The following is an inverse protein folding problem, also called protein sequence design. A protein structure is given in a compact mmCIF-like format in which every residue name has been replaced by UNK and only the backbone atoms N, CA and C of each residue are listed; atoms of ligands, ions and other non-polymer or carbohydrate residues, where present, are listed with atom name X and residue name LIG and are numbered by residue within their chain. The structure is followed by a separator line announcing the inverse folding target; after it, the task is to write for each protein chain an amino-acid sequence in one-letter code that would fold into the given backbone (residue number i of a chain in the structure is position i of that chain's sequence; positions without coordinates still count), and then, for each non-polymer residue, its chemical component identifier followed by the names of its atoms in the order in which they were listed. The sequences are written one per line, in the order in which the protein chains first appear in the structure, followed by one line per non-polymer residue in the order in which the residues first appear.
data_IF_532293021035
#
_entry.id   IF_532293021035
#
_cell.length_a   1.000
_cell.length_b   1.000
_cell.length_c   1.000
_cell.angle_alpha   90.00
_cell.angle_beta   90.00
_cell.angle_gamma   90.00
#
_symmetry.space_group_name_H-M   'P 1'
#
loop_
_entity.id
_entity.type
_entity.pdbx_description
1 polymer ?
#
# COMPACT_ATOMS: atom_id res chain seq x y z
N UNK A 1 -2.70 20.63 14.91
CA UNK A 1 -2.22 19.33 14.48
C UNK A 1 -1.16 19.43 13.42
N UNK A 2 0.13 19.34 13.52
CA UNK A 2 1.14 20.17 12.39
C UNK A 2 1.05 17.92 12.18
N UNK A 3 0.96 17.69 10.52
CA UNK A 3 1.37 16.96 10.01
C UNK A 3 2.69 16.45 10.02
N UNK A 4 2.86 15.43 10.83
CA UNK A 4 4.16 15.16 10.62
C UNK A 4 4.64 14.77 9.09
N UNK A 5 5.55 15.19 8.73
CA UNK A 5 6.08 14.79 6.89
C UNK A 5 6.62 13.26 7.32
N UNK A 6 5.89 12.64 6.15
CA UNK A 6 6.81 11.44 6.10
C UNK A 6 7.70 11.71 4.95
N UNK A 7 9.09 11.36 4.95
CA UNK A 7 10.07 11.92 4.24
C UNK A 7 10.39 10.17 3.88
N UNK A 8 10.63 10.43 2.56
CA UNK A 8 11.06 9.15 1.50
C UNK A 8 11.93 9.46 0.78
N UNK A 9 13.02 8.69 0.63
CA UNK A 9 14.30 8.67 0.20
C UNK A 9 14.46 7.79 -0.76
N UNK A 10 14.41 7.96 -2.09
CA UNK A 10 15.32 7.08 -2.87
C UNK A 10 16.33 6.60 -2.38
N UNK A 11 16.61 5.46 -2.49
CA UNK A 11 18.15 4.30 -2.74
C UNK A 11 18.67 4.98 -4.32
N UNK A 12 18.04 5.23 -5.02
CA UNK A 12 17.90 5.60 -6.39
C UNK A 12 18.49 7.17 -6.40
N UNK A 13 18.45 7.87 -5.11
CA UNK A 13 18.49 9.29 -4.86
C UNK A 13 18.92 9.64 -3.95
N UNK A 14 20.44 9.75 -3.79
CA UNK A 14 20.88 10.69 -3.15
C UNK A 14 20.56 10.28 -1.44
N UNK A 15 20.42 9.21 -1.02
CA UNK A 15 20.53 8.71 0.67
C UNK A 15 22.11 9.17 0.55
N UNK A 16 22.53 10.32 0.61
CA UNK A 16 23.91 9.96 1.23
C UNK A 16 24.41 9.20 2.16
N UNK A 17 25.22 9.01 2.36
CA UNK A 17 25.52 8.70 4.21
C UNK A 17 25.07 9.25 5.46
N UNK A 18 25.25 10.73 4.92
CA UNK A 18 24.60 11.63 6.06
C UNK A 18 23.20 12.02 6.01
N UNK A 19 22.16 11.48 5.03
CA UNK A 19 20.74 11.28 5.28
C UNK A 19 20.58 10.40 5.71
N UNK A 20 21.35 8.84 5.69
CA UNK A 20 20.82 7.62 6.18
C UNK A 20 20.63 8.04 7.61
N UNK A 21 21.66 8.43 8.01
CA UNK A 21 22.21 8.37 9.81
C UNK A 21 21.83 10.22 10.28
N UNK A 22 20.92 11.00 9.56
CA UNK A 22 20.56 12.45 9.68
C UNK A 22 19.83 12.21 10.95
N UNK A 23 18.91 11.43 11.56
CA UNK A 23 18.18 10.76 12.80
C UNK A 23 18.85 10.45 14.13
N UNK A 24 20.00 9.82 14.03
CA UNK A 24 21.19 9.59 15.06
C UNK A 24 21.46 11.47 15.95
N UNK A 25 21.32 12.32 15.18
CA UNK A 25 21.10 13.61 15.25
C UNK A 25 20.00 14.40 15.86
N UNK A 26 19.33 14.41 17.08
CA UNK A 26 18.31 15.10 16.85
C UNK A 26 18.04 16.43 17.14
N UNK A 27 18.89 17.19 16.91
CA UNK A 27 19.03 18.39 16.37
C UNK A 27 18.77 19.12 14.90
N UNK A 28 18.76 18.24 14.33
CA UNK A 28 18.29 18.25 12.81
C UNK A 28 17.33 17.95 12.35
N UNK A 29 16.54 17.13 12.69
CA UNK A 29 14.93 16.72 11.93
C UNK A 29 14.22 15.75 12.86
N UNK A 30 13.44 17.14 13.62
CA UNK A 30 12.61 16.63 15.26
C UNK A 30 11.08 16.77 14.29
N UNK A 31 10.67 16.10 14.68
CA UNK A 31 8.76 16.01 14.01
C UNK A 31 8.50 15.04 12.75
N UNK A 32 9.67 14.28 12.06
CA UNK A 32 9.48 14.06 10.42
C UNK A 32 10.02 12.32 10.80
N UNK A 33 9.72 11.23 9.98
CA UNK A 33 9.76 10.32 10.06
C UNK A 33 10.68 9.66 9.18
N UNK A 34 11.78 9.47 8.72
CA UNK A 34 12.55 8.88 7.24
C UNK A 34 12.28 7.07 7.05
N UNK A 35 12.29 7.44 6.17
CA UNK A 35 11.83 6.20 5.53
C UNK A 35 13.03 5.94 4.08
N UNK A 36 13.69 5.00 3.74
CA UNK A 36 14.46 4.84 2.59
C UNK A 36 13.65 4.08 1.43
N UNK A 37 13.57 4.22 0.31
CA UNK A 37 12.67 3.32 -0.60
C UNK A 37 13.49 2.46 -1.70
N UNK A 38 13.77 1.56 -1.34
CA UNK A 38 14.44 0.18 -2.14
C UNK A 38 14.04 -0.61 -3.43
N UNK A 39 15.04 -0.57 -4.20
CA UNK A 39 14.57 -0.96 -5.31
C UNK A 39 14.76 -2.39 -5.53
N UNK A 40 14.42 -2.92 -6.47
CA UNK A 40 14.76 -4.06 -6.68
C UNK A 40 16.11 -4.58 -7.45
N UNK A 41 16.76 -3.80 -7.99
CA UNK A 41 18.33 -3.61 -8.56
C UNK A 41 19.10 -3.17 -7.82
N UNK A 42 19.19 -2.34 -6.67
CA UNK A 42 19.23 -2.29 -5.17
C UNK A 42 19.35 -3.59 -4.47
N UNK A 43 18.26 -4.05 -4.43
CA UNK A 43 18.36 -5.61 -4.01
C UNK A 43 19.58 -6.51 -4.56
N UNK A 44 19.30 -7.42 -6.10
CA UNK A 44 19.92 -7.58 -6.58
C UNK A 44 21.81 -7.25 -6.64
N UNK A 45 22.12 -6.22 -6.57
CA UNK A 45 23.64 -5.71 -6.22
C UNK A 45 23.50 -5.92 -5.11
N UNK A 46 23.02 -5.93 -4.15
CA UNK A 46 23.71 -6.40 -2.47
C UNK A 46 23.59 -8.04 -2.44
N UNK A 47 22.58 -8.50 -2.88
CA UNK A 47 22.52 -10.26 -3.29
C UNK A 47 24.17 -10.62 -3.88
N UNK A 48 24.32 -10.00 -5.10
CA UNK A 48 25.76 -10.41 -5.48
C UNK A 48 27.00 -9.70 -4.99
N UNK A 49 27.11 -9.02 -3.85
CA UNK A 49 27.78 -7.95 -3.29
C UNK A 49 28.93 -7.35 -4.43
N UNK A 50 27.61 -6.15 -5.19
CA UNK A 50 28.16 -5.40 -6.20
C UNK A 50 28.01 -4.09 -5.41
N UNK A 51 28.62 -3.50 -6.64
CA UNK A 51 28.84 -1.99 -6.77
C UNK A 51 27.54 -1.31 -7.24
N UNK A 52 26.95 -0.08 -6.50
CA UNK A 52 25.76 0.68 -6.36
C UNK A 52 25.95 1.92 -6.62
N UNK A 53 26.22 2.90 -7.45
CA UNK A 53 26.12 4.16 -7.83
C UNK A 53 25.13 5.03 -6.92
N UNK A 54 25.61 5.85 -6.27
CA UNK A 54 24.52 7.40 -6.51
C UNK A 54 24.60 8.19 -7.28
N UNK A 55 23.26 8.43 -8.42
CA UNK A 55 23.46 8.94 -9.47
C UNK A 55 22.00 10.12 -8.86
N UNK A 56 22.55 11.13 -10.06
CA UNK A 56 21.47 12.41 -9.70
C UNK A 56 21.56 12.94 -11.00
N UNK A 57 20.35 13.46 -11.26
CA UNK A 57 20.11 14.25 -12.79
C UNK A 57 21.50 15.28 -13.33
N UNK A 58 22.20 15.50 -14.28
CA UNK A 58 23.02 16.28 -14.51
C UNK A 58 22.01 17.82 -14.50
N UNK A 59 22.92 18.29 -13.90
CA UNK A 59 21.98 20.20 -13.42
C UNK A 59 22.33 20.69 -14.53
N UNK A 60 23.71 20.76 -15.35
CA UNK A 60 23.99 21.32 -16.54
C UNK A 60 23.05 20.68 -17.51
N UNK A 61 22.06 19.73 -17.75
CA UNK A 61 21.24 19.48 -18.75
C UNK A 61 20.70 20.75 -18.72
N UNK A 62 20.01 21.61 -20.06
CA UNK A 62 19.64 22.48 -20.16
C UNK A 62 17.65 22.41 -20.27
N UNK A 63 17.33 21.04 -20.10
CA UNK A 63 16.41 20.60 -19.87
C UNK A 63 15.73 20.79 -18.20
N UNK A 64 16.90 20.15 -17.47
CA UNK A 64 16.42 19.93 -16.09
C UNK A 64 15.59 20.65 -15.52
N UNK A 65 16.30 22.07 -15.65
CA UNK A 65 14.85 22.99 -15.03
C UNK A 65 13.60 23.21 -15.22
N UNK A 66 13.51 22.88 -16.70
CA UNK A 66 12.41 22.80 -17.17
C UNK A 66 11.17 21.20 -17.65
N UNK A 67 11.96 20.11 -16.87
CA UNK A 67 11.85 18.66 -17.44
C UNK A 67 12.17 17.53 -15.71
N UNK A 68 12.45 18.18 -14.78
CA UNK A 68 12.91 17.78 -13.86
C UNK A 68 11.99 17.94 -13.21
N UNK A 69 11.09 16.34 -12.61
CA UNK A 69 10.14 16.42 -11.67
C UNK A 69 10.07 15.27 -10.78
N UNK A 70 11.17 15.06 -10.15
CA UNK A 70 11.88 13.90 -9.01
C UNK A 70 11.44 12.69 -9.29
N UNK A 71 11.77 12.44 -10.88
CA UNK A 71 10.95 10.88 -10.89
C UNK A 71 12.29 10.57 -12.11
N UNK A 72 13.55 9.86 -11.66
CA UNK A 72 14.54 9.55 -12.66
C UNK A 72 14.41 8.69 -13.25
N UNK A 73 13.40 7.41 -13.70
CA UNK A 73 13.18 6.81 -14.51
C UNK A 73 12.50 7.67 -15.64
N UNK A 74 11.94 8.39 -15.57
CA UNK A 74 10.85 9.30 -16.51
C UNK A 74 12.01 10.43 -16.77
N UNK A 75 12.91 11.10 -15.99
CA UNK A 75 14.38 11.73 -16.75
C UNK A 75 15.14 10.36 -17.94
N UNK A 76 15.47 9.54 -17.42
CA UNK A 76 16.08 8.47 -18.38
C UNK A 76 15.47 8.50 -19.23
N UNK A 77 14.11 8.30 -19.84
CA UNK A 77 12.94 8.10 -20.73
C UNK A 77 13.21 9.25 -21.59
N UNK A 78 13.07 9.98 -21.37
CA UNK A 78 13.81 11.38 -22.31
C UNK A 78 14.82 11.74 -22.59
N UNK A 79 15.73 10.88 -22.37
CA UNK A 79 17.18 10.86 -22.48
C UNK A 79 18.12 11.68 -21.44
N UNK A 80 17.30 12.80 -20.66
CA UNK A 80 17.76 13.05 -19.53
C UNK A 80 19.09 12.84 -18.98
N UNK A 81 20.40 13.69 -19.09
CA UNK A 81 21.61 12.94 -18.43
C UNK A 81 21.64 13.04 -17.08
N UNK A 82 22.33 11.77 -16.90
CA UNK A 82 23.11 11.37 -15.23
C UNK A 82 24.21 11.33 -14.83
N UNK A 83 24.14 12.38 -13.77
CA UNK A 83 25.70 12.44 -13.01
C UNK A 83 25.86 11.23 -12.19
N UNK A 84 26.70 10.46 -12.18
CA UNK A 84 27.34 9.64 -10.94
C UNK A 84 28.30 10.41 -9.93
N UNK A 85 27.50 10.40 -8.89
CA UNK A 85 28.62 11.38 -7.92
C UNK A 85 29.26 10.41 -7.27
N UNK A 86 29.24 9.38 -6.28
CA UNK A 86 30.26 8.61 -5.79
C UNK A 86 29.32 6.77 -6.70
N UNK A 87 30.32 5.97 -6.36
CA UNK A 87 29.89 4.41 -6.73
C UNK A 87 30.24 3.81 -5.02
N UNK A 88 29.68 3.20 -4.30
CA UNK A 88 29.68 2.45 -3.28
C UNK A 88 29.15 0.89 -3.47
N UNK A 89 30.26 0.35 -2.38
CA UNK A 89 29.53 -1.70 -2.17
C UNK A 89 27.84 -1.44 -1.86
N UNK A 90 27.16 -2.24 -2.23
CA UNK A 90 25.67 -2.32 -1.54
C UNK A 90 25.60 -2.49 -0.68
N UNK A 91 26.21 -3.17 -0.41
CA UNK A 91 26.59 -4.12 1.29
C UNK A 91 26.80 -2.84 2.41
N UNK A 92 27.48 -2.12 1.77
CA UNK A 92 27.86 -0.68 2.97
C UNK A 92 26.64 0.37 2.92
N UNK A 93 26.42 0.37 2.02
CA UNK A 93 24.96 1.00 1.89
C UNK A 93 24.09 0.01 3.26
N UNK A 94 23.64 -0.95 2.60
CA UNK A 94 22.87 -2.05 3.72
C UNK A 94 23.22 -1.73 5.25
N UNK A 95 24.52 -1.87 5.66
CA UNK A 95 24.61 -1.86 7.00
C UNK A 95 24.55 -0.92 7.36
N UNK A 96 24.90 0.52 6.99
CA UNK A 96 24.89 1.91 7.33
C UNK A 96 23.32 1.94 7.65
N UNK A 97 22.34 1.62 6.51
CA UNK A 97 20.97 1.70 6.89
C UNK A 97 20.31 0.70 8.34
N UNK A 98 20.86 -0.83 8.24
CA UNK A 98 20.48 -1.61 9.48
C UNK A 98 21.48 -0.89 10.88
N UNK A 99 22.35 -0.70 10.68
CA UNK A 99 23.17 0.28 12.10
C UNK A 99 22.48 1.17 12.61
N UNK A 100 22.02 1.95 11.47
CA UNK A 100 20.76 3.46 11.59
C UNK A 100 19.81 2.73 12.44
N UNK A 101 19.26 2.05 11.88
CA UNK A 101 17.61 1.79 11.98
C UNK A 101 17.64 1.22 13.64
N UNK A 102 19.09 0.52 14.12
CA UNK A 102 19.37 0.02 15.04
C UNK A 102 19.20 1.73 16.08
N UNK A 103 20.17 2.43 15.66
CA UNK A 103 20.41 3.29 16.80
C UNK A 103 19.36 3.81 17.04
N UNK A 104 18.40 4.34 15.55
CA UNK A 104 17.53 5.88 15.95
C UNK A 104 16.09 4.88 15.82
N UNK A 105 16.08 3.58 15.33
CA UNK A 105 14.61 3.27 14.88
C UNK A 105 14.26 4.01 13.64
N UNK A 106 14.96 4.37 12.48
CA UNK A 106 15.53 4.90 11.79
C UNK A 106 16.42 5.05 10.98
N UNK A 107 16.35 4.94 9.31
CA UNK A 107 15.47 4.62 8.83
C UNK A 107 14.37 3.64 8.43
N UNK A 108 13.18 3.97 8.55
CA UNK A 108 12.25 2.46 8.13
C UNK A 108 12.75 2.19 6.30
N UNK A 109 12.02 0.90 5.86
CA UNK A 109 12.17 0.94 4.78
C UNK A 109 11.19 0.60 3.83
N UNK A 110 11.14 1.05 2.78
CA UNK A 110 10.06 0.77 1.56
C UNK A 110 10.05 0.60 0.47
N UNK A 111 9.07 -0.12 -0.21
CA UNK A 111 9.73 -1.08 -1.41
C UNK A 111 8.92 -0.18 -2.36
N UNK A 112 9.20 1.21 -2.92
CA UNK A 112 7.75 1.77 -3.74
C UNK A 112 7.89 1.36 -5.10
N UNK A 113 8.76 0.65 -5.47
CA UNK A 113 8.62 0.31 -6.94
C UNK A 113 7.57 -1.36 -6.90
N UNK A 114 7.87 -2.31 -5.85
CA UNK A 114 6.97 -3.05 -5.86
C UNK A 114 5.61 -2.84 -5.20
N UNK A 115 5.91 -2.05 -4.83
CA UNK A 115 4.51 -1.19 -4.62
C UNK A 115 3.62 -0.25 -5.79
N UNK A 116 4.13 -0.13 -6.32
CA UNK A 116 3.49 0.82 -7.88
C UNK A 116 3.29 -0.88 -8.41
N UNK A 117 4.40 -1.80 -8.95
CA UNK A 117 4.00 -2.75 -9.56
C UNK A 117 2.59 -3.38 -8.95
N UNK A 118 2.37 -3.72 -7.94
CA UNK A 118 1.39 -4.44 -7.33
C UNK A 118 0.31 -3.99 -6.93
N UNK A 119 0.18 -2.59 -7.26
CA UNK A 119 -1.22 -1.21 -6.78
C UNK A 119 -2.20 -1.81 -7.49
N UNK A 120 -3.40 -1.88 -7.03
CA UNK A 120 -4.95 -1.78 -7.83
C UNK A 120 -4.94 -1.14 -8.82
N UNK A 121 -4.67 0.20 -8.49
CA UNK A 121 -4.20 2.08 -9.03
C UNK A 121 -3.33 1.85 -9.87
N UNK A 122 -2.42 0.95 -10.02
CA UNK A 122 -0.94 0.46 -11.03
C UNK A 122 -1.22 1.39 -12.59
N UNK A 123 -2.86 1.33 -13.16
CA UNK A 123 -3.14 1.94 -14.19
C UNK A 123 -3.17 3.41 -14.49
N UNK A 124 -3.57 3.78 -13.62
CA UNK A 124 -3.93 5.51 -13.73
C UNK A 124 -2.96 6.75 -12.59
N UNK A 125 -2.82 5.95 -11.54
CA UNK A 125 -1.36 6.33 -10.66
C UNK A 125 -0.39 6.01 -10.01
N UNK A 126 0.74 6.90 -10.06
CA UNK A 126 1.71 6.85 -9.59
C UNK A 126 2.02 6.60 -7.75
N UNK A 127 2.23 6.01 -7.29
CA UNK A 127 2.29 6.00 -5.70
C UNK A 127 4.15 6.50 -5.39
N UNK A 128 4.04 7.92 -4.80
CA UNK A 128 5.43 8.55 -4.71
C UNK A 128 5.85 8.60 -3.15
N UNK A 129 4.74 8.35 -2.46
CA UNK A 129 4.64 8.15 -0.96
C UNK A 129 4.17 7.37 -0.16
N UNK A 130 4.72 7.17 1.27
CA UNK A 130 3.46 6.19 2.25
C UNK A 130 3.05 7.33 2.86
N UNK A 131 1.91 7.23 3.76
CA UNK A 131 1.64 7.71 4.95
C UNK A 131 2.18 7.64 6.14
N UNK A 132 2.11 8.38 7.15
CA UNK A 132 2.97 8.09 8.51
C UNK A 132 3.39 7.21 9.11
N UNK A 133 2.56 5.78 8.88
CA UNK A 133 2.05 4.53 9.54
C UNK A 133 3.17 3.49 8.52
N UNK A 134 3.08 3.74 7.33
CA UNK A 134 3.80 3.19 6.16
C UNK A 134 2.97 2.14 5.73
N UNK A 135 1.73 1.53 6.27
CA UNK A 135 0.51 1.14 6.01
C UNK A 135 -0.12 1.51 4.82
N UNK A 136 -0.22 2.50 3.96
CA UNK A 136 -0.65 2.91 3.01
C UNK A 136 0.21 3.94 1.89
N UNK A 137 0.58 3.33 1.18
CA UNK A 137 1.69 3.84 -0.18
C UNK A 137 0.23 4.92 -1.13
N UNK A 138 0.62 5.81 -1.33
CA UNK A 138 -0.39 7.07 -1.73
C UNK A 138 0.04 7.77 -2.95
N UNK A 139 -0.41 7.99 -4.00
CA UNK A 139 -0.11 9.22 -5.11
C UNK A 139 -0.27 10.32 -4.37
N UNK A 140 -0.23 11.58 -5.26
CA UNK A 140 -0.66 12.61 -4.96
C UNK A 140 -1.58 13.12 -4.11
N UNK A 141 -2.11 13.50 -3.18
CA UNK A 141 -3.41 14.34 -2.43
C UNK A 141 -4.32 13.32 -2.67
N UNK A 142 -3.45 11.78 -2.34
CA UNK A 142 -4.32 10.99 -1.56
C UNK A 142 -4.37 10.92 -0.06
N UNK A 143 -6.31 10.44 0.00
CA UNK A 143 -6.34 10.34 1.64
C UNK A 143 -6.73 8.95 1.97
N UNK A 144 -6.10 8.88 3.57
CA UNK A 144 -6.42 7.52 4.27
C UNK A 144 -7.46 7.68 4.60
N UNK A 145 -8.60 6.55 4.12
CA UNK A 145 -9.59 6.43 4.90
C UNK A 145 -9.38 4.59 5.62
N UNK A 146 -9.25 4.82 6.98
CA UNK A 146 -8.81 3.73 7.51
C UNK A 146 -9.82 3.25 8.25
N UNK A 147 -10.15 2.16 8.84
CA UNK A 147 -10.75 1.36 9.66
C UNK A 147 -10.14 0.08 9.66
N UNK A 148 -10.73 -0.51 11.30
CA UNK A 148 -10.31 -1.46 11.83
C UNK A 148 -11.09 -2.92 12.85
N UNK A 149 -11.09 -3.96 12.33
CA UNK A 149 -12.18 -4.84 13.09
C UNK A 149 -11.36 -5.37 14.36
N UNK A 150 -12.10 -5.47 15.42
CA UNK A 150 -11.62 -5.96 16.63
C UNK A 150 -11.40 -7.60 16.68
N UNK A 151 -10.24 -8.13 16.19
CA UNK A 151 -10.22 -9.86 16.11
C UNK A 151 -10.73 -10.24 17.39
N UNK A 152 -10.29 -9.71 18.54
CA UNK A 152 -10.84 -10.26 19.75
C UNK A 152 -12.09 -10.37 20.25
N UNK A 153 -13.12 -9.45 19.68
CA UNK A 153 -14.97 -9.51 19.81
C UNK A 153 -15.50 -11.03 18.97
N UNK A 154 -14.63 -11.45 18.17
CA UNK A 154 -15.10 -12.59 17.44
C UNK A 154 -14.66 -13.98 18.10
N UNK A 155 -14.12 -13.88 19.23
CA UNK A 155 -13.76 -15.17 20.15
C UNK A 155 -14.62 -15.60 20.55
N UNK A 156 -15.35 -16.69 20.60
CA UNK A 156 -16.67 -17.28 21.58
C UNK A 156 -16.27 -18.77 22.01
N UNK A 157 -15.91 -18.72 23.29
CA UNK A 157 -15.58 -20.46 23.69
C UNK A 157 -14.12 -21.09 23.13
N UNK A 158 -13.20 -20.16 23.10
CA UNK A 158 -12.08 -20.01 22.63
C UNK A 158 -11.89 -21.09 21.06
N UNK A 159 -12.95 -20.06 20.05
CA UNK A 159 -13.46 -20.52 18.67
C UNK A 159 -13.14 -18.78 17.83
N UNK A 160 -13.09 -18.55 17.10
CA UNK A 160 -13.50 -17.86 16.03
C UNK A 160 -14.59 -17.49 15.16
N UNK A 161 -15.46 -16.34 15.67
CA UNK A 161 -17.12 -16.37 15.14
C UNK A 161 -16.40 -15.99 13.15
N UNK A 162 -16.41 -16.91 12.50
CA UNK A 162 -16.63 -16.45 11.16
C UNK A 162 -17.44 -15.55 10.40
N UNK A 163 -18.69 -16.46 10.81
CA UNK A 163 -19.64 -15.50 10.20
C UNK A 163 -20.14 -14.49 10.49
N UNK A 164 -19.82 -13.92 12.17
CA UNK A 164 -20.67 -12.62 12.37
C UNK A 164 -19.16 -11.93 11.25
N UNK A 165 -18.13 -12.35 11.69
CA UNK A 165 -17.00 -11.34 10.90
C UNK A 165 -16.99 -10.83 9.70
N UNK A 166 -17.74 -12.02 8.95
CA UNK A 166 -17.64 -11.83 7.39
C UNK A 166 -18.84 -10.84 7.26
N UNK A 167 -20.14 -10.94 8.14
CA UNK A 167 -20.95 -9.88 7.62
C UNK A 167 -20.68 -8.46 8.23
N UNK A 168 -19.78 -8.51 9.51
CA UNK A 168 -19.60 -6.93 9.81
C UNK A 168 -18.38 -6.35 8.88
N UNK A 169 -17.67 -7.31 8.43
CA UNK A 169 -16.67 -6.22 7.09
C UNK A 169 -17.18 -6.01 6.24
N UNK A 170 -18.23 -6.12 5.56
CA UNK A 170 -19.40 -5.84 4.71
C UNK A 170 -19.82 -4.85 5.04
N UNK A 171 -20.23 -4.19 6.29
CA UNK A 171 -20.93 -3.29 7.09
C UNK A 171 -19.95 -2.15 7.30
N UNK A 172 -18.57 -2.76 7.44
CA UNK A 172 -17.26 -2.10 7.80
C UNK A 172 -16.79 -1.00 6.51
N UNK A 173 -16.67 -1.56 5.29
CA UNK A 173 -16.63 -1.48 3.62
C UNK A 173 -17.99 -0.21 3.56
N UNK A 174 -19.01 -0.28 3.87
CA UNK A 174 -19.98 0.52 3.52
C UNK A 174 -20.10 1.51 4.18
N UNK A 175 -19.56 1.87 5.93
CA UNK A 175 -19.48 2.74 6.58
C UNK A 175 -18.53 3.71 6.18
N UNK A 176 -17.22 3.06 5.99
CA UNK A 176 -16.15 3.70 5.22
C UNK A 176 -16.41 4.37 3.43
N UNK A 177 -17.05 3.68 3.07
CA UNK A 177 -17.51 4.19 1.34
C UNK A 177 -18.34 5.40 1.71
N UNK A 178 -19.37 5.52 2.43
CA UNK A 178 -19.79 6.64 3.43
C UNK A 178 -19.01 8.27 3.73
N UNK A 179 -18.09 7.35 4.76
CA UNK A 179 -17.64 8.48 5.02
C UNK A 179 -16.44 9.04 3.90
N UNK A 180 -16.40 8.51 3.26
CA UNK A 180 -15.37 9.22 1.63
C UNK A 180 -16.64 10.02 1.50
N UNK A 181 -17.95 10.30 1.03
CA UNK A 181 -18.56 11.52 0.67
C UNK A 181 -19.31 12.34 1.83
N UNK A 182 -18.81 11.57 3.74
CA UNK A 182 -19.57 12.38 4.46
C UNK A 182 -18.40 13.39 5.22
N UNK A 183 -17.08 13.36 4.81
CA UNK A 183 -15.08 13.91 5.03
C UNK A 183 -15.37 15.45 4.43
N UNK A 184 -15.26 16.11 5.73
CA UNK A 184 -14.95 17.35 5.45
C UNK A 184 -13.86 17.15 4.99
N UNK A 185 -13.18 18.31 3.33
CA UNK A 185 -11.89 17.97 2.86
C UNK A 185 -11.55 19.55 2.76
N UNK A 186 -10.53 19.94 3.43
CA UNK A 186 -9.61 21.17 3.40
C UNK A 186 -9.24 21.20 1.54
N UNK A 187 -8.64 20.58 1.22
CA UNK A 187 -8.05 21.17 -0.31
C UNK A 187 -9.13 20.00 -1.33
N UNK A 188 -9.32 20.90 -2.65
CA UNK A 188 -9.94 20.52 -3.54
C UNK A 188 -9.30 18.97 -4.08
N UNK A 189 -8.21 19.00 -4.60
CA UNK A 189 -7.57 18.08 -4.99
C UNK A 189 -7.46 16.71 -4.10
N UNK A 190 -7.66 17.14 -2.51
CA UNK A 190 -7.75 15.75 -1.85
C UNK A 190 -9.01 15.18 -1.92
N UNK A 191 -10.02 16.14 -1.88
CA UNK A 191 -11.64 15.67 -2.40
C UNK A 191 -11.63 15.08 -3.70
N UNK A 192 -10.95 15.94 -4.48
CA UNK A 192 -10.82 14.91 -6.03
C UNK A 192 -10.54 13.95 -6.08
N UNK A 193 -9.50 13.79 -5.65
CA UNK A 193 -9.11 12.64 -5.60
C UNK A 193 -9.78 11.07 -4.39
N UNK A 194 -9.79 12.13 -3.85
CA UNK A 194 -10.67 10.57 -2.35
C UNK A 194 -11.74 10.37 -3.23
N UNK A 195 -12.92 11.32 -3.68
CA UNK A 195 -14.44 10.93 -4.94
C UNK A 195 -13.96 10.39 -6.13
N UNK A 196 -12.54 10.48 -7.01
CA UNK A 196 -12.56 9.53 -8.18
C UNK A 196 -12.03 8.07 -7.43
N UNK A 197 -11.00 8.07 -6.64
CA UNK A 197 -10.50 6.61 -6.21
C UNK A 197 -11.57 5.89 -5.13
N UNK A 198 -11.82 6.55 -4.41
CA UNK A 198 -12.58 6.10 -3.18
C UNK A 198 -12.15 4.92 -2.74
N UNK A 199 -10.46 5.43 -2.37
CA UNK A 199 -9.65 4.15 -1.23
C UNK A 199 -10.48 4.38 -0.08
N UNK A 200 -10.18 2.86 0.29
CA UNK A 200 -10.14 2.75 1.93
C UNK A 200 -9.36 1.55 2.12
N UNK A 201 -9.04 1.62 3.67
CA UNK A 201 -7.83 0.76 4.12
C UNK A 201 -8.75 -0.16 5.42
N UNK A 202 -9.47 -1.33 5.58
CA UNK A 202 -9.36 -1.94 6.69
C UNK A 202 -8.60 -2.89 7.19
N UNK A 203 -7.92 -2.20 8.04
CA UNK A 203 -7.12 -3.53 8.83
C UNK A 203 -7.87 -3.92 10.25
N UNK A 204 -6.87 -4.46 10.95
CA UNK A 204 -7.63 -5.26 11.85
C UNK A 204 -6.77 -4.63 13.35
N UNK A 205 -7.13 -4.83 14.51
CA UNK A 205 -6.67 -5.19 15.80
C UNK A 205 -6.78 -6.23 16.79
N UNK A 206 -6.39 -6.71 17.81
CA UNK A 206 -6.56 -7.22 18.89
C UNK A 206 -6.07 -9.24 18.08
N UNK A 207 -5.34 -8.85 17.23
CA UNK A 207 -5.14 -10.36 16.83
C UNK A 207 -4.15 -11.43 18.50
N UNK A 208 -3.82 -10.32 18.75
CA UNK A 208 -3.04 -11.27 20.24
C UNK A 208 -3.80 -12.02 20.64
N UNK A 209 -5.11 -10.91 21.40
CA UNK A 209 -5.89 -11.43 21.96
C UNK A 209 -6.81 -12.22 21.37
N UNK A 210 -7.05 -12.25 20.53
CA UNK A 210 -8.26 -13.40 19.59
C UNK A 210 -7.18 -14.48 19.71
N UNK A 211 -5.70 -14.70 19.74
CA UNK A 211 -4.85 -15.81 19.78
C UNK A 211 -5.03 -16.55 20.99
N UNK A 212 -4.99 -15.80 22.01
CA UNK A 212 -4.91 -16.11 23.26
C UNK A 212 -6.01 -16.23 23.94
N UNK A 213 -7.15 -16.22 23.28
CA UNK A 213 -8.64 -16.01 23.89
C UNK A 213 -9.04 -18.27 23.09
N UNK A 214 -8.27 -17.94 21.99
CA UNK A 214 -8.35 -19.27 21.19
C UNK A 214 -7.40 -20.26 21.72
N UNK A 215 -6.55 -19.83 22.90
CA UNK A 215 -5.25 -20.71 23.18
C UNK A 215 -4.04 -21.29 22.14
N UNK A 216 -4.05 -20.10 21.14
CA UNK A 216 -3.54 -20.86 20.26
C UNK A 216 -2.20 -20.00 19.87
N UNK A 217 -0.97 -20.13 20.02
CA UNK A 217 0.71 -19.98 20.07
C UNK A 217 0.75 -19.33 18.48
N UNK A 218 1.08 -17.69 18.53
CA UNK A 218 1.31 -16.84 17.91
C UNK A 218 3.01 -17.47 16.90
N UNK A 219 2.78 -18.11 15.68
CA UNK A 219 3.62 -18.34 15.08
C UNK A 219 4.32 -19.87 15.35
N UNK A 220 2.53 -20.66 15.82
CA UNK A 220 2.78 -22.26 15.74
C UNK A 220 2.20 -22.32 14.54
N UNK A 221 2.65 -23.29 14.08
CA UNK A 221 1.75 -24.09 12.73
C UNK A 221 0.30 -24.04 13.00
N UNK A 222 -0.55 -24.06 13.68
CA UNK A 222 -2.18 -24.20 13.74
C UNK A 222 -2.11 -22.89 13.65
N UNK A 223 -1.38 -21.22 13.91
CA UNK A 223 -1.55 -19.94 14.08
C UNK A 223 -1.60 -19.60 12.61
N UNK A 224 -0.73 -20.31 11.25
CA UNK A 224 -0.73 -19.67 10.73
C UNK A 224 -2.31 -20.08 9.49
N UNK A 225 -2.12 -20.96 9.00
CA UNK A 225 -4.14 -21.06 8.75
C UNK A 225 -4.87 -20.58 9.14
N UNK A 226 -4.93 -20.37 10.31
CA UNK A 226 -6.08 -19.49 11.24
C UNK A 226 -5.75 -18.36 10.64
N UNK A 227 -4.92 -17.43 11.06
CA UNK A 227 -4.77 -15.97 10.84
C UNK A 227 -4.81 -15.93 9.07
N UNK A 228 -4.19 -17.07 8.03
CA UNK A 228 -4.23 -16.76 6.79
C UNK A 228 -6.06 -16.80 6.66
N UNK A 229 -7.02 -17.55 7.05
CA UNK A 229 -8.30 -17.52 7.13
C UNK A 229 -8.97 -16.36 7.34
N UNK A 230 -8.42 -15.62 8.57
CA UNK A 230 -9.01 -14.51 9.00
C UNK A 230 -8.85 -13.44 7.91
N UNK A 231 -7.48 -13.12 7.76
CA UNK A 231 -7.32 -11.93 6.43
C UNK A 231 -7.89 -12.51 4.69
N UNK A 232 -7.89 -13.80 4.47
CA UNK A 232 -9.06 -14.31 3.68
C UNK A 232 -10.23 -13.59 3.57
N UNK A 233 -11.16 -14.04 4.50
CA UNK A 233 -12.32 -13.84 4.98
C UNK A 233 -12.88 -12.34 5.08
N UNK A 234 -11.36 -11.11 5.41
CA UNK A 234 -11.38 -10.02 5.41
C UNK A 234 -11.30 -9.08 3.85
N UNK A 235 -10.73 -10.12 3.50
CA UNK A 235 -10.44 -9.81 1.68
C UNK A 235 -11.52 -10.38 0.67
N UNK A 236 -11.86 -11.58 1.02
CA UNK A 236 -13.05 -11.49 0.04
C UNK A 236 -14.00 -11.07 0.53
N UNK A 237 -14.46 -10.82 1.65
CA UNK A 237 -15.79 -9.84 1.94
C UNK A 237 -15.97 -8.34 1.47
N UNK A 238 -14.55 -8.08 1.54
CA UNK A 238 -14.19 -6.35 1.44
C UNK A 238 -14.38 -6.44 -0.32
N UNK A 239 -14.00 -7.13 -0.68
CA UNK A 239 -14.21 -7.48 -2.18
C UNK A 239 -15.83 -7.42 -2.83
N UNK A 240 -16.10 -8.67 -1.68
CA UNK A 240 -17.83 -8.69 -2.52
C UNK A 240 -18.72 -7.23 -1.86
N UNK A 241 -18.50 -6.85 -0.42
CA UNK A 241 -19.06 -5.56 -0.20
C UNK A 241 -18.94 -4.59 -1.35
N UNK A 242 -17.74 -4.52 -1.81
CA UNK A 242 -17.22 -2.79 -2.51
C UNK A 242 -17.92 -3.04 -4.02
N UNK A 243 -18.33 -4.45 -4.55
CA UNK A 243 -18.84 -4.98 -5.74
C UNK A 243 -20.65 -4.52 -5.63
N UNK A 244 -21.29 -5.16 -4.15
CA UNK A 244 -22.24 -4.83 -3.82
C UNK A 244 -22.84 -3.24 -3.69
N UNK A 245 -21.76 -2.39 -3.23
CA UNK A 245 -22.20 -1.48 -3.29
C UNK A 245 -21.66 -0.16 -4.47
N UNK A 246 -20.64 -0.79 -5.64
CA UNK A 246 -20.81 -0.54 -7.21
C UNK A 246 -22.23 -0.87 -7.73
N UNK A 247 -22.73 -2.36 -7.73
CA UNK A 247 -24.31 -2.30 -8.03
C UNK A 247 -25.50 -1.28 -7.63
N UNK A 248 -24.97 -0.46 -6.53
CA UNK A 248 -26.12 0.33 -6.34
C UNK A 248 -25.89 1.51 -6.50
N UNK A 249 -24.43 2.06 -6.54
CA UNK A 249 -24.21 3.61 -6.57
C UNK A 249 -23.11 3.63 -7.68
N UNK A 250 -22.55 2.69 -8.58
CA UNK A 250 -22.14 2.26 -9.77
C UNK A 250 -20.64 2.33 -9.36
N UNK A 251 -19.54 1.87 -9.79
CA UNK A 251 -17.82 2.32 -9.91
C UNK A 251 -17.12 3.26 -9.48
N UNK A 252 -16.09 3.01 -9.01
CA UNK A 252 -15.21 4.15 -8.79
C UNK A 252 -14.99 4.99 -9.88
N UNK A 253 -14.84 6.25 -10.24
CA UNK A 253 -14.59 7.09 -11.32
C UNK A 253 -13.59 6.58 -12.48
N UNK A 254 -12.62 6.40 -11.87
CA UNK A 254 -11.24 6.11 -12.53
C UNK A 254 -11.30 4.09 -13.00
N UNK A 255 -12.25 3.67 -12.69
CA UNK A 255 -12.19 2.16 -13.08
C UNK A 255 -12.64 1.83 -14.30
N UNK A 256 -11.32 1.28 -14.59
CA UNK A 256 -11.30 0.34 -15.93
C UNK A 256 -11.56 -1.02 -15.73
N UNK A 257 -12.33 -1.94 -16.11
CA UNK A 257 -12.38 -2.82 -16.04
C UNK A 257 -11.31 -4.33 -16.50
N UNK A 258 -10.68 -3.72 -17.95
CA UNK A 258 -9.71 -4.70 -18.58
C UNK A 258 -8.51 -4.27 -17.63
N UNK A 259 -7.96 -3.12 -17.31
CA UNK A 259 -6.52 -2.59 -16.78
C UNK A 259 -6.59 -3.35 -15.38
N UNK A 260 -8.05 -3.03 -14.45
CA UNK A 260 -7.72 -3.63 -13.02
C UNK A 260 -7.97 -5.43 -13.03
N UNK A 261 -7.86 -5.94 -13.84
CA UNK A 261 -8.51 -7.36 -13.92
C UNK A 261 -6.82 -7.91 -14.22
N UNK A 262 -5.70 -7.03 -14.54
CA UNK A 262 -4.83 -7.36 -14.84
C UNK A 262 -3.95 -6.89 -13.34
N UNK A 263 -4.33 -6.21 -12.56
CA UNK A 263 -3.99 -6.08 -11.44
C UNK A 263 -3.48 -7.37 -10.50
N UNK A 264 -1.93 -6.91 -10.18
CA UNK A 264 -1.33 -8.10 -9.22
C UNK A 264 -2.50 -8.59 -8.14
N UNK A 265 -2.93 -8.03 -7.36
CA UNK A 265 -3.96 -8.96 -5.94
C UNK A 265 -5.15 -8.87 -6.95
N UNK A 266 -5.45 -8.64 -7.60
CA UNK A 266 -7.12 -8.85 -8.55
C UNK A 266 -6.94 -10.44 -8.86
N UNK A 267 -5.82 -11.24 -9.80
CA UNK A 267 -5.71 -12.53 -10.59
C UNK A 267 -5.34 -12.95 -9.35
N UNK A 268 -4.81 -12.57 -7.48
CA UNK A 268 -4.52 -13.94 -6.91
C UNK A 268 -6.52 -13.64 -6.19
N UNK A 269 -7.24 -12.95 -6.16
CA UNK A 269 -8.45 -13.13 -6.05
C UNK A 269 -9.24 -14.71 -6.28
N UNK A 270 -10.31 -15.31 -5.98
CA UNK A 270 -10.94 -16.32 -5.90
C UNK A 270 -11.65 -15.91 -7.33
N UNK A 271 -12.40 -17.25 -8.13
CA UNK A 271 -12.60 -17.10 -9.44
C UNK A 271 -14.25 -16.41 -9.23
N UNK A 272 -14.84 -16.61 -8.28
CA UNK A 272 -16.53 -15.90 -8.25
C UNK A 272 -15.99 -13.96 -7.89
N UNK A 273 -15.68 -13.91 -7.65
CA UNK A 273 -15.12 -12.54 -7.75
C UNK A 273 -14.46 -11.72 -8.86
N UNK A 274 -13.73 -12.77 -10.25
CA UNK A 274 -13.19 -12.12 -11.26
C UNK A 274 -14.39 -12.45 -12.13
N UNK A 275 -15.27 -13.66 -12.43
CA UNK A 275 -15.56 -14.05 -14.20
C UNK A 275 -16.82 -12.86 -14.01
N UNK A 276 -16.87 -12.56 -15.35
CA UNK A 276 -18.03 -12.02 -16.02
C UNK A 276 -19.44 -12.38 -16.46
N UNK A 277 -19.35 -13.66 -16.78
CA UNK A 277 -20.48 -14.23 -17.66
C UNK A 277 -21.02 -15.42 -17.49
N UNK A 278 -22.37 -15.81 -17.45
CA UNK A 278 -23.15 -16.68 -17.30
C UNK A 278 -22.93 -17.87 -16.84
N UNK A 279 -23.69 -17.55 -15.48
CA UNK A 279 -24.44 -19.41 -15.62
C UNK A 279 -25.83 -19.62 -15.69
N UNK A 280 -25.63 -20.75 -15.68
CA UNK A 280 -27.46 -21.50 -16.02
C UNK A 280 -28.16 -21.53 -14.93
N UNK A 281 -29.94 -21.40 -15.56
CA UNK A 281 -30.77 -21.06 -14.76
C UNK A 281 -31.27 -21.66 -13.15
N UNK A 282 -30.31 -22.76 -12.63
CA UNK A 282 -30.81 -23.59 -12.18
C UNK A 282 -29.94 -23.79 -11.23
N UNK A 283 -29.32 -23.01 -10.41
CA UNK A 283 -28.27 -22.67 -9.36
C UNK A 283 -28.40 -21.13 -8.56
N UNK A 284 -29.32 -20.30 -9.37
CA UNK A 284 -29.65 -19.20 -8.66
C UNK A 284 -29.75 -18.33 -7.35
N UNK A 285 -28.97 -19.26 -6.32
CA UNK A 285 -29.02 -18.42 -4.79
C UNK A 285 -27.29 -18.15 -4.48
N UNK A 286 -26.60 -18.64 -5.28
CA UNK A 286 -24.98 -17.93 -4.53
C UNK A 286 -24.25 -17.98 -5.63
N UNK A 287 -23.56 -16.73 -5.62
CA UNK A 287 -22.30 -16.34 -6.56
C UNK A 287 -22.94 -16.03 -8.33
N UNK A 288 -22.62 -14.92 -8.11
CA UNK A 288 -21.79 -13.75 -9.18
C UNK A 288 -21.94 -12.49 -8.78
N UNK A 289 -20.54 -11.88 -7.82
CA UNK A 289 -21.11 -10.43 -7.96
C UNK A 289 -20.32 -9.36 -8.84
N UNK A 290 -18.96 -9.76 -8.62
CA UNK A 290 -17.70 -8.45 -8.59
C UNK A 290 -17.35 -7.81 -10.19
N UNK A 291 -18.14 -8.67 -10.77
CA UNK A 291 -17.49 -8.44 -12.31
C UNK A 291 -18.53 -7.99 -13.74
N UNK A 292 -19.62 -7.93 -13.34
CA UNK A 292 -20.98 -6.86 -14.08
C UNK A 292 -20.53 -5.85 -13.45
N UNK A 293 -20.91 -5.00 -12.37
CA UNK A 293 -21.32 -3.89 -11.55
C UNK A 293 -19.90 -3.35 -11.43
N UNK A 294 -18.30 -3.89 -11.39
CA UNK A 294 -16.90 -3.34 -10.98
C UNK A 294 -17.17 -3.19 -9.74
N UNK A 295 -16.24 -2.37 -9.57
CA UNK A 295 -16.01 -2.36 -7.68
C UNK A 295 -16.26 -0.62 -7.53
N UNK A 296 -16.53 -0.56 -6.48
CA UNK A 296 -16.69 0.96 -5.52
C UNK A 296 -15.46 1.50 -5.35
N UNK A 297 -14.70 0.72 -4.49
CA UNK A 297 -13.43 1.52 -3.54
C UNK A 297 -12.74 0.39 -3.80
N UNK A 298 -11.63 1.09 -4.41
CA UNK A 298 -10.37 0.62 -4.38
C UNK A 298 -9.72 -0.20 -2.75
N UNK A 299 -9.59 -1.14 -3.05
CA UNK A 299 -9.13 -1.77 -1.55
C UNK A 299 -7.14 -1.96 -1.26
N UNK A 300 -6.83 -1.79 -0.52
CA UNK A 300 -5.66 -2.61 -0.05
C UNK A 300 -5.80 -3.08 1.13
#
# INVERSE_FOLDING_TARGET
MELLPVQLLGLDFFPTPPTITVKQDLSKINGANLSVCISDSFMEALKNNGDWDLVYPDLDDPRYDAKWNGELEEWKKIGGKIKVYKTVKARHLWDLICEAAWRSAEPGLHFLERSNKRSNTAYFERLVATNPCGEQPLGPWAVCNLGAMNLSAYVKDGRFDFENFSRDVGVAVRFMDNVIDATYYFYRENEKCSKDIRRIGLGIMGLADALIKMKVRYGSEESLPLIGKIFQILRDNAYEASADIAREKGSFAKFNKKKYLEGYHIQALPKRLLLSEGIEPENMFFTIRCSKNGKRNILR
#
